data_IF_990805155591
#
_entry.id   IF_990805155591
#
_cell.length_a   1.000
_cell.length_b   1.000
_cell.length_c   1.000
_cell.angle_alpha   90.00
_cell.angle_beta   90.00
_cell.angle_gamma   90.00
#
_symmetry.space_group_name_H-M   'P 1'
#
loop_
_entity.id
_entity.type
_entity.pdbx_description
1 polymer ?
#
# COMPACT_ATOMS: atom_id res chain seq x y z
N UNK A 1 -21.08 23.55 -39.38
CA UNK A 1 -19.52 23.41 -38.47
C UNK A 1 -19.57 23.05 -37.21
N UNK A 2 -18.85 22.06 -36.93
CA UNK A 2 -17.92 21.66 -35.90
C UNK A 2 -18.62 22.13 -34.49
N UNK A 3 -19.30 21.31 -33.55
CA UNK A 3 -19.32 21.71 -32.51
C UNK A 3 -18.37 20.98 -31.97
N UNK A 4 -17.47 21.52 -31.08
CA UNK A 4 -15.90 21.20 -30.17
C UNK A 4 -16.41 19.94 -29.52
N UNK A 5 -15.71 18.75 -29.36
CA UNK A 5 -15.41 17.44 -28.49
C UNK A 5 -15.16 18.65 -27.28
N UNK A 6 -15.64 18.91 -26.26
CA UNK A 6 -15.42 18.58 -25.01
C UNK A 6 -15.28 16.85 -24.62
N UNK A 7 -14.03 16.83 -24.73
CA UNK A 7 -13.10 15.44 -24.07
C UNK A 7 -13.89 15.87 -22.36
N UNK A 8 -14.72 15.02 -22.09
CA UNK A 8 -14.85 14.70 -21.00
C UNK A 8 -13.66 13.62 -20.42
N UNK A 9 -13.03 15.01 -19.21
CA UNK A 9 -12.37 13.71 -18.64
C UNK A 9 -13.13 12.47 -18.17
N UNK A 10 -12.17 11.55 -18.02
CA UNK A 10 -13.15 10.61 -17.67
C UNK A 10 -13.49 10.30 -16.36
N UNK A 11 -14.83 10.26 -16.26
CA UNK A 11 -15.18 10.34 -14.77
C UNK A 11 -14.71 8.99 -13.47
N UNK A 12 -13.93 10.03 -12.86
CA UNK A 12 -13.23 9.55 -11.65
C UNK A 12 -14.31 8.46 -11.10
N UNK A 13 -14.38 7.41 -10.62
CA UNK A 13 -15.68 6.48 -10.05
C UNK A 13 -15.71 6.67 -8.36
N UNK A 14 -16.68 6.47 -7.83
CA UNK A 14 -16.69 6.70 -6.37
C UNK A 14 -15.68 6.01 -5.93
N UNK A 15 -15.09 5.10 -6.50
CA UNK A 15 -14.01 4.27 -5.56
C UNK A 15 -12.60 5.13 -5.57
N UNK A 16 -12.54 5.84 -7.05
CA UNK A 16 -11.19 6.61 -6.65
C UNK A 16 -11.15 7.94 -6.26
N UNK A 17 -12.42 8.73 -6.19
CA UNK A 17 -12.80 9.74 -4.78
C UNK A 17 -12.65 8.82 -3.80
N UNK A 18 -13.22 8.06 -2.87
CA UNK A 18 -13.28 7.87 -1.98
C UNK A 18 -11.63 7.37 -1.58
N UNK A 19 -10.69 6.33 -2.43
CA UNK A 19 -9.05 6.65 -2.63
C UNK A 19 -8.70 7.53 -2.34
N UNK A 20 -8.84 8.76 -3.15
CA UNK A 20 -8.30 9.86 -3.05
C UNK A 20 -8.44 10.77 -1.11
N UNK A 21 -9.88 10.42 -0.54
CA UNK A 21 -9.93 10.74 0.87
C UNK A 21 -9.05 10.00 1.78
N UNK A 22 -9.05 8.13 1.65
CA UNK A 22 -8.18 7.37 2.59
C UNK A 22 -6.85 7.69 2.01
N UNK A 23 -6.47 8.07 1.35
CA UNK A 23 -5.12 8.96 0.77
C UNK A 23 -4.98 9.66 1.65
N UNK A 24 -5.76 10.98 2.10
CA UNK A 24 -5.29 12.10 2.53
C UNK A 24 -5.30 11.83 4.14
N UNK A 25 -6.25 11.04 4.24
CA UNK A 25 -6.59 9.89 5.94
C UNK A 25 -5.37 9.22 6.31
N UNK A 26 -3.72 8.98 5.41
CA UNK A 26 -3.05 8.41 5.56
C UNK A 26 -2.52 6.95 5.15
N UNK A 27 -3.81 6.54 4.72
CA UNK A 27 -3.95 5.03 3.60
C UNK A 27 -2.45 5.29 2.77
N UNK A 28 -1.73 4.59 2.37
CA UNK A 28 -0.45 4.49 1.36
C UNK A 28 -1.16 3.34 0.48
N UNK A 29 -0.38 4.06 -1.02
CA UNK A 29 -0.67 2.96 -2.13
C UNK A 29 0.13 1.80 -1.71
N UNK A 30 1.29 1.61 -1.08
CA UNK A 30 2.04 0.67 -0.32
C UNK A 30 2.56 0.80 0.35
N UNK A 31 2.61 -0.39 1.30
CA UNK A 31 2.99 -0.28 2.57
C UNK A 31 4.22 -1.84 2.87
N UNK A 32 5.44 -1.24 2.97
CA UNK A 32 6.60 -2.32 2.93
C UNK A 32 6.47 -2.54 4.24
N UNK A 33 7.65 -4.00 4.99
CA UNK A 33 7.56 -3.92 6.26
C UNK A 33 8.18 -3.04 7.18
N UNK A 34 7.63 -3.53 8.28
CA UNK A 34 8.22 -2.26 9.61
C UNK A 34 9.09 -2.99 10.08
N UNK A 35 10.85 -2.96 10.32
CA UNK A 35 11.44 -3.85 10.68
C UNK A 35 12.19 -2.77 11.19
N UNK A 36 12.54 -2.98 12.58
CA UNK A 36 13.65 -2.33 13.44
C UNK A 36 13.63 -0.79 13.23
N UNK A 37 11.86 -0.36 13.52
CA UNK A 37 11.80 1.35 13.35
C UNK A 37 12.14 1.42 12.25
N UNK A 38 12.03 0.97 11.00
CA UNK A 38 12.24 1.79 9.70
C UNK A 38 11.26 1.07 8.57
N UNK A 39 10.89 1.19 7.54
CA UNK A 39 9.84 0.67 6.56
C UNK A 39 10.91 0.00 5.33
N UNK A 40 10.74 -1.35 5.61
CA UNK A 40 11.89 -2.17 4.58
C UNK A 40 11.27 -2.97 3.58
N UNK A 41 11.35 -3.09 2.39
CA UNK A 41 10.98 -3.59 1.20
C UNK A 41 11.13 -5.17 1.53
N UNK A 42 10.33 -5.75 1.00
CA UNK A 42 10.23 -7.39 1.50
C UNK A 42 11.62 -8.02 0.45
N UNK A 43 12.32 -9.03 1.35
CA UNK A 43 13.37 -9.37 0.68
C UNK A 43 13.30 -9.91 -1.18
N UNK A 44 12.59 -10.16 -1.00
CA UNK A 44 12.10 -11.04 -2.48
C UNK A 44 11.55 -10.18 -3.31
N UNK A 45 11.11 -8.74 -3.05
CA UNK A 45 10.70 -8.04 -4.05
C UNK A 45 9.10 -7.92 -3.88
N UNK A 46 8.08 -9.39 -3.30
CA UNK A 46 7.40 -9.62 -3.51
C UNK A 46 6.37 -8.77 -2.89
N UNK A 47 5.12 -8.24 -3.79
CA UNK A 47 3.89 -7.72 -2.81
C UNK A 47 2.52 -8.17 -3.64
N UNK A 48 1.34 -8.14 -2.54
CA UNK A 48 -0.19 -8.68 -2.85
C UNK A 48 -1.16 -7.49 -3.30
N UNK A 49 -1.49 -7.37 -3.92
CA UNK A 49 -3.03 -6.32 -3.55
C UNK A 49 -4.03 -6.44 -3.07
N UNK A 50 -4.32 -5.34 -2.19
CA UNK A 50 -5.15 -5.31 -1.33
C UNK A 50 -6.82 -4.65 -2.04
N UNK A 51 -7.82 -5.37 -2.00
CA UNK A 51 -8.70 -5.07 -2.91
C UNK A 51 -9.84 -3.89 -2.11
N UNK A 52 -10.59 -3.19 -2.51
CA UNK A 52 -11.36 -2.86 -1.78
C UNK A 52 -12.84 -3.78 -2.09
N UNK A 53 -13.15 -3.96 -0.75
CA UNK A 53 -14.97 -4.97 -0.85
C UNK A 53 -15.86 -4.41 -1.46
N UNK A 54 -15.60 -3.17 -1.83
CA UNK A 54 -17.06 -2.37 -2.66
C UNK A 54 -17.15 -2.96 -3.90
N UNK A 55 -15.99 -3.21 -4.59
CA UNK A 55 -16.21 -3.29 -5.75
C UNK A 55 -14.94 -3.97 -7.06
N UNK A 56 -13.97 -4.40 -5.54
CA UNK A 56 -13.02 -5.60 -5.80
C UNK A 56 -11.43 -4.70 -7.24
N UNK A 57 -11.53 -3.62 -6.51
CA UNK A 57 -10.74 -2.47 -7.30
C UNK A 57 -9.20 -2.79 -6.28
N UNK A 58 -8.03 -2.33 -6.60
CA UNK A 58 -7.01 -2.25 -6.16
C UNK A 58 -6.92 -0.81 -4.57
N UNK A 59 -6.82 -1.50 -3.88
CA UNK A 59 -6.83 -0.36 -2.65
C UNK A 59 -6.28 -0.34 -2.07
N UNK A 60 -4.92 -1.40 -2.03
CA UNK A 60 -3.26 -1.04 -1.67
C UNK A 60 -2.32 -2.13 -2.33
N UNK A 61 -0.81 -1.92 -2.15
CA UNK A 61 -0.08 -3.06 -2.41
C UNK A 61 0.76 -3.43 -1.07
N UNK A 62 0.52 -4.43 -0.55
CA UNK A 62 1.14 -4.76 0.80
C UNK A 62 2.35 -5.58 0.78
N UNK A 63 3.57 -5.58 1.05
CA UNK A 63 4.78 -6.59 1.14
C UNK A 63 4.15 -7.93 1.38
N UNK A 64 4.67 -8.64 0.63
CA UNK A 64 4.38 -10.71 0.46
C UNK A 64 5.84 -10.77 1.62
N UNK A 65 5.92 -10.78 2.62
CA UNK A 65 7.13 -11.22 3.55
C UNK A 65 7.12 -12.86 3.26
N UNK A 66 8.49 -13.32 3.46
CA UNK A 66 9.33 -14.17 2.85
C UNK A 66 9.85 -14.75 4.44
N UNK A 67 10.17 -15.76 4.75
CA UNK A 67 10.93 -16.19 6.14
C UNK A 67 12.22 -15.38 6.23
N UNK A 68 12.86 -14.87 5.78
CA UNK A 68 14.14 -14.47 5.78
C UNK A 68 13.38 -12.54 6.11
N UNK A 69 12.59 -12.44 5.49
CA UNK A 69 11.73 -11.17 6.42
C UNK A 69 11.55 -11.29 8.08
N UNK A 70 10.46 -12.36 8.43
CA UNK A 70 10.81 -13.12 9.63
C UNK A 70 11.61 -12.95 10.67
N UNK A 71 13.27 -13.39 9.84
CA UNK A 71 14.59 -13.59 10.84
C UNK A 71 14.86 -12.43 11.12
N UNK A 72 14.71 -11.38 10.03
CA UNK A 72 15.08 -10.10 10.21
C UNK A 72 14.06 -9.30 11.11
N UNK A 73 13.05 -9.72 11.05
CA UNK A 73 12.09 -8.56 11.76
C UNK A 73 12.40 -9.17 13.32
N UNK A 74 12.89 -10.75 14.05
CA UNK A 74 13.05 -11.25 14.87
C UNK A 74 14.26 -10.84 15.53
N UNK A 75 15.19 -10.67 14.86
CA UNK A 75 16.63 -10.33 15.24
C UNK A 75 16.62 -8.55 15.57
N UNK A 76 15.87 -7.65 15.16
CA UNK A 76 15.65 -6.47 15.14
C UNK A 76 14.55 -6.46 16.51
N UNK A 77 13.82 -7.23 17.34
CA UNK A 77 12.85 -7.69 18.20
C UNK A 77 13.60 -7.83 19.85
N UNK A 78 14.55 -8.93 18.68
CA UNK A 78 16.07 -9.45 20.02
C UNK A 78 16.47 -8.23 20.34
N UNK A 79 17.35 -7.47 19.39
CA UNK A 79 18.02 -6.28 20.15
C UNK A 79 17.60 -5.25 20.39
N UNK A 80 16.34 -5.20 20.25
CA UNK A 80 15.25 -4.24 20.76
C UNK A 80 14.71 -4.86 22.61
N UNK A 81 14.59 -5.96 22.50
CA UNK A 81 14.10 -6.01 23.97
C UNK A 81 14.53 -5.32 25.65
N UNK A 82 16.40 -5.52 25.18
CA UNK A 82 16.16 -5.42 26.46
C UNK A 82 16.06 -4.12 27.15
N UNK A 83 15.79 -2.51 26.20
CA UNK A 83 15.46 -1.32 26.47
C UNK A 83 14.08 -1.09 25.98
N UNK A 84 13.04 -2.01 26.07
CA UNK A 84 11.59 -1.75 25.85
C UNK A 84 11.16 -2.15 27.20
#
# INVERSE_FOLDING_TARGET
>A
MSVSNLVQAPETTAVQEMLAVLRLHGVKARYDNFIGGSWVAPIKGNYFVDKTPIDGEPLSEIAFSSAADVDTALDAAHAAKASW
#
